data_IF_344469559241
#
_entry.id   IF_344469559241
#
_cell.length_a   1.000
_cell.length_b   1.000
_cell.length_c   1.000
_cell.angle_alpha   90.00
_cell.angle_beta   90.00
_cell.angle_gamma   90.00
#
_symmetry.space_group_name_H-M   'P 1'
#
loop_
_entity.id
_entity.type
_entity.pdbx_description
1 polymer ?
#
# COMPACT_ATOMS: atom_id res chain seq x y z
N UNK A 1 -5.61 -12.05 9.42
CA UNK A 1 -4.26 -10.81 9.10
C UNK A 1 -2.93 -11.19 10.49
N UNK A 2 -2.43 -10.94 10.33
CA UNK A 2 -1.42 -10.78 11.63
C UNK A 2 -0.26 -9.32 11.17
N UNK A 3 -0.26 -8.86 12.21
CA UNK A 3 0.68 -7.91 11.95
C UNK A 3 2.11 -8.15 12.65
N UNK A 4 3.50 -8.52 11.82
CA UNK A 4 4.32 -9.27 12.26
C UNK A 4 5.50 -8.75 12.81
N UNK A 5 5.27 -7.33 13.04
CA UNK A 5 6.71 -6.04 13.51
C UNK A 5 6.05 -5.02 14.13
N UNK A 6 7.24 -4.28 14.65
CA UNK A 6 6.58 -3.07 15.21
C UNK A 6 5.81 -3.05 16.87
N UNK A 7 5.18 -1.68 17.03
CA UNK A 7 4.55 -1.44 18.20
C UNK A 7 3.17 -2.29 18.28
N UNK A 8 2.66 -2.93 17.35
CA UNK A 8 1.38 -3.64 17.38
C UNK A 8 1.72 -5.30 16.93
N UNK A 9 3.41 -5.54 16.91
CA UNK A 9 3.48 -7.04 16.72
C UNK A 9 2.64 -7.91 17.30
N UNK A 10 2.16 -8.99 16.35
CA UNK A 10 1.24 -10.27 17.27
C UNK A 10 -0.17 -10.06 17.17
N UNK A 11 -0.71 -8.62 16.88
CA UNK A 11 -2.08 -8.26 16.54
C UNK A 11 -2.86 -9.09 15.78
N UNK A 12 -4.04 -10.02 15.60
CA UNK A 12 -4.46 -10.23 14.57
C UNK A 12 -6.18 -9.70 14.11
N UNK A 13 -5.85 -9.95 13.19
CA UNK A 13 -7.62 -9.11 12.94
C UNK A 13 -8.42 -10.64 11.64
N UNK A 14 -9.17 -10.84 12.50
CA UNK A 14 -10.22 -11.92 11.51
C UNK A 14 -10.96 -11.47 10.03
N UNK A 15 -9.82 -12.15 9.27
CA UNK A 15 -10.65 -11.10 7.72
C UNK A 15 -12.09 -12.22 7.62
N UNK A 16 -12.95 -11.53 7.08
CA UNK A 16 -14.38 -12.59 6.54
C UNK A 16 -13.84 -12.88 5.28
N UNK A 17 -14.61 -14.17 5.71
CA UNK A 17 -14.60 -15.10 4.97
C UNK A 17 -15.15 -15.06 3.29
N UNK A 18 -15.85 -13.95 3.03
CA UNK A 18 -16.45 -13.65 1.91
C UNK A 18 -15.06 -13.01 1.14
N UNK A 19 -14.12 -12.53 1.95
CA UNK A 19 -13.34 -11.85 1.31
C UNK A 19 -12.70 -12.49 -0.14
N UNK A 20 -12.63 -12.58 -1.19
CA UNK A 20 -11.44 -13.17 -2.04
C UNK A 20 -10.27 -12.93 -2.59
N UNK A 21 -9.76 -12.07 -1.29
CA UNK A 21 -8.03 -11.33 -1.49
C UNK A 21 -7.69 -12.44 -1.34
N UNK A 22 -6.05 -12.72 -2.16
CA UNK A 22 -4.95 -13.53 -1.59
C UNK A 22 -4.77 -12.65 -0.34
N UNK A 23 -4.17 -13.94 0.99
CA UNK A 23 -3.83 -13.10 2.04
C UNK A 23 -2.41 -13.01 1.42
N UNK A 24 -1.86 -11.82 2.34
CA UNK A 24 -0.33 -11.72 2.28
C UNK A 24 0.19 -12.62 3.51
N UNK A 25 0.90 -13.28 3.57
CA UNK A 25 1.29 -14.18 4.17
C UNK A 25 2.59 -13.27 4.92
N UNK A 26 2.64 -14.34 6.25
CA UNK A 26 3.95 -13.28 7.34
C UNK A 26 4.99 -13.58 6.28
N UNK A 27 5.22 -14.63 5.94
CA UNK A 27 7.03 -14.42 6.06
C UNK A 27 6.65 -13.85 4.33
N UNK A 28 6.36 -13.29 3.42
CA UNK A 28 6.17 -12.60 2.15
C UNK A 28 6.07 -10.98 3.44
N UNK A 29 5.84 -10.64 4.11
CA UNK A 29 5.20 -9.32 5.05
C UNK A 29 6.49 -9.18 5.60
N UNK A 30 7.80 -10.32 6.34
CA UNK A 30 8.63 -10.11 7.02
C UNK A 30 9.85 -9.74 5.97
N UNK A 31 9.73 -10.81 4.83
CA UNK A 31 11.21 -10.61 3.74
C UNK A 31 10.60 -9.06 3.11
N UNK A 32 9.39 -8.81 2.50
CA UNK A 32 9.41 -7.49 2.02
C UNK A 32 10.30 -6.16 3.04
N UNK A 33 9.80 -6.11 4.49
CA UNK A 33 10.26 -5.54 5.47
C UNK A 33 11.46 -5.27 5.92
N UNK A 34 12.11 -6.55 5.69
CA UNK A 34 13.59 -6.59 5.78
C UNK A 34 14.03 -5.84 4.83
N UNK A 35 13.68 -6.06 3.73
CA UNK A 35 14.71 -5.17 2.32
C UNK A 35 13.98 -3.43 2.70
N UNK A 36 12.65 -3.03 3.10
CA UNK A 36 12.30 -2.10 2.91
C UNK A 36 12.95 -1.04 4.48
N UNK A 37 13.05 -1.86 5.41
CA UNK A 37 14.22 -0.67 6.65
C UNK A 37 15.93 -0.82 5.53
N UNK A 38 16.13 -0.95 4.91
CA UNK A 38 17.28 -0.32 4.06
C UNK A 38 17.57 0.53 3.13
N UNK A 39 15.79 1.10 3.02
CA UNK A 39 16.11 2.25 2.38
C UNK A 39 14.96 3.58 2.74
N UNK A 40 14.21 2.91 3.73
CA UNK A 40 13.10 3.79 4.57
C UNK A 40 13.79 3.98 6.34
N UNK A 41 13.69 5.35 6.57
CA UNK A 41 13.75 5.91 7.59
C UNK A 41 11.66 5.81 8.12
N UNK A 42 11.23 4.67 8.76
CA UNK A 42 9.67 4.69 9.07
C UNK A 42 8.51 5.61 9.67
N UNK A 43 9.59 6.32 10.50
CA UNK A 43 8.56 7.39 11.51
C UNK A 43 9.15 8.71 10.62
N UNK A 44 9.78 9.01 9.67
CA UNK A 44 9.73 10.01 8.54
C UNK A 44 9.24 9.85 7.26
N UNK A 45 8.11 8.21 7.30
CA UNK A 45 8.06 8.10 5.82
C UNK A 45 6.27 8.29 5.61
N UNK A 46 6.11 9.13 4.81
CA UNK A 46 4.34 8.99 4.64
C UNK A 46 4.49 8.16 3.27
N UNK A 47 3.22 7.31 3.32
CA UNK A 47 3.01 5.93 2.22
C UNK A 47 1.32 6.35 1.95
N UNK A 48 1.62 5.68 0.77
CA UNK A 48 0.49 5.83 -0.26
C UNK A 48 0.49 3.72 -0.72
N UNK A 49 -0.58 3.51 -0.05
CA UNK A 49 -1.06 2.13 -0.62
C UNK A 49 -1.97 1.40 -1.70
N UNK A 50 -1.93 1.20 -2.49
CA UNK A 50 -2.42 1.27 -3.91
C UNK A 50 -2.76 -0.32 -3.97
N UNK A 51 -4.28 -0.62 -4.43
CA UNK A 51 -4.70 -1.86 -3.93
C UNK A 51 -4.27 -2.63 -2.85
N UNK A 52 -5.17 -1.55 -2.05
CA UNK A 52 -4.79 -1.97 -0.30
C UNK A 52 -5.49 -3.58 0.46
N UNK A 53 -6.58 -3.62 -0.44
CA UNK A 53 -6.90 -5.39 -0.02
C UNK A 53 -7.65 -5.27 1.50
N UNK A 54 -6.91 -5.61 2.47
CA UNK A 54 -7.37 -6.02 3.72
C UNK A 54 -6.76 -4.78 4.79
N UNK A 55 -5.64 -4.31 3.84
CA UNK A 55 -5.18 -3.32 4.90
C UNK A 55 -3.35 -3.80 5.52
N UNK A 56 -3.16 -5.58 5.00
CA UNK A 56 -2.12 -6.01 5.45
C UNK A 56 -1.07 -5.28 5.67
N UNK A 57 -0.80 -4.23 4.64
CA UNK A 57 0.62 -4.04 3.68
C UNK A 57 0.62 -2.35 4.91
N UNK A 58 -0.51 -1.67 5.04
CA UNK A 58 -0.65 -0.67 5.40
C UNK A 58 -0.75 -0.74 7.04
N UNK A 59 -1.49 -1.88 7.34
CA UNK A 59 -1.64 -1.77 8.81
C UNK A 59 -0.05 -2.15 9.81
N UNK A 60 0.65 -2.87 8.77
CA UNK A 60 2.29 -3.46 9.16
C UNK A 60 2.70 -2.11 8.77
N UNK A 61 3.16 -1.01 8.36
CA UNK A 61 3.47 0.11 7.80
C UNK A 61 3.46 1.14 9.08
N UNK A 62 1.79 1.10 9.58
CA UNK A 62 1.54 1.73 10.62
C UNK A 62 1.84 1.45 12.08
N UNK A 63 1.93 -0.20 12.49
CA UNK A 63 2.96 -0.58 13.58
C UNK A 63 4.18 -0.59 13.36
N UNK A 64 5.04 -0.24 12.32
CA UNK A 64 6.48 -0.19 12.37
C UNK A 64 6.81 1.30 12.31
N UNK A 65 5.40 1.77 12.46
CA UNK A 65 6.48 3.63 13.05
C UNK A 65 5.77 4.76 11.74
N UNK A 66 5.47 4.14 10.72
CA UNK A 66 5.28 5.25 9.91
C UNK A 66 4.17 6.50 10.35
N UNK A 67 4.91 7.88 9.65
CA UNK A 67 4.14 9.20 10.24
C UNK A 67 2.79 9.44 9.54
N UNK A 68 2.59 8.35 8.47
CA UNK A 68 0.92 8.44 8.19
C UNK A 68 1.26 7.49 6.53
N UNK A 69 -0.12 6.33 6.32
CA UNK A 69 -0.42 5.70 5.60
C UNK A 69 -2.03 6.01 4.78
N UNK A 70 -1.80 6.40 3.41
CA UNK A 70 -3.27 6.37 2.89
C UNK A 70 -3.15 5.22 2.26
N UNK A 71 -4.75 4.19 2.61
CA UNK A 71 -4.68 2.86 2.02
C UNK A 71 -5.93 3.61 0.65
N UNK A 72 -5.82 2.68 -0.27
CA UNK A 72 -6.77 3.06 -1.09
C UNK A 72 -7.42 1.79 -1.50
N UNK A 73 -8.72 1.13 -1.54
CA UNK A 73 -9.09 0.37 -1.85
C UNK A 73 -10.68 0.62 -2.18
N UNK A 74 -10.50 -0.32 -3.68
CA UNK A 74 -12.32 0.32 -4.37
C UNK A 74 -13.52 -0.64 -3.61
N UNK A 75 -13.32 -1.80 -2.93
CA UNK A 75 -14.16 -2.62 -2.68
C UNK A 75 -14.74 -1.93 -1.20
N UNK A 76 -15.98 -1.79 -0.78
CA UNK A 76 -16.59 -0.95 0.56
C UNK A 76 -16.21 -2.09 1.53
N UNK A 77 -16.55 -3.38 1.34
CA UNK A 77 -16.15 -4.00 2.85
C UNK A 77 -15.08 -4.04 2.65
N UNK A 78 -13.78 -3.98 1.82
CA UNK A 78 -12.61 -3.90 2.46
C UNK A 78 -12.12 -2.93 3.32
N UNK A 79 -12.45 -1.81 2.33
CA UNK A 79 -12.21 -0.49 2.77
C UNK A 79 -12.87 -0.54 4.04
N UNK A 80 -14.25 -0.52 4.61
CA UNK A 80 -14.40 -0.85 6.34
C UNK A 80 -14.05 -1.44 6.92
N UNK A 81 -13.67 -2.80 6.88
CA UNK A 81 -12.25 -3.63 7.61
C UNK A 81 -11.01 -2.82 7.86
N UNK A 82 -10.32 -2.21 6.94
CA UNK A 82 -9.14 -1.58 7.32
C UNK A 82 -9.31 -0.34 8.16
N UNK A 83 -10.56 0.38 7.47
CA UNK A 83 -10.85 1.45 8.69
C UNK A 83 -11.29 0.85 10.40
N UNK A 84 -11.68 -0.56 10.43
CA UNK A 84 -11.97 -1.05 11.66
C UNK A 84 -10.54 -1.83 12.27
N UNK A 85 -9.43 -2.15 11.87
CA UNK A 85 -8.91 -1.74 11.63
C UNK A 85 -7.83 -0.78 12.77
N UNK A 86 -7.58 0.11 12.06
CA UNK A 86 -7.15 1.28 12.00
C UNK A 86 -7.85 1.96 13.48
N UNK A 87 -8.96 1.87 13.47
CA UNK A 87 -10.29 2.24 14.98
C UNK A 87 -9.67 1.39 16.50
N UNK A 88 -9.32 0.04 15.92
CA UNK A 88 -8.86 -0.55 17.03
C UNK A 88 -7.66 -0.93 17.77
N UNK A 89 -6.72 -0.41 16.05
CA UNK A 89 -5.33 0.13 16.83
C UNK A 89 -5.00 1.53 17.74
N UNK A 90 -6.55 2.07 17.30
CA UNK A 90 -5.90 3.74 18.18
C UNK A 90 -5.30 4.56 16.77
N UNK A 91 -5.52 4.32 15.65
CA UNK A 91 -4.71 5.06 14.89
C UNK A 91 -5.40 5.84 13.30
N UNK A 92 -6.13 6.12 13.74
CA UNK A 92 -7.49 6.69 12.82
C UNK A 92 -7.09 7.81 11.87
N UNK A 93 -5.58 8.35 12.96
CA UNK A 93 -5.08 9.28 12.34
C UNK A 93 -3.68 9.23 11.21
N UNK A 94 -3.13 8.15 12.05
CA UNK A 94 -2.11 7.48 10.71
C UNK A 94 -2.35 7.28 9.68
N UNK A 95 -3.83 6.05 10.01
CA UNK A 95 -4.27 5.24 8.96
C UNK A 95 -4.93 5.66 8.23
N UNK A 96 -5.35 6.26 6.99
CA UNK A 96 -6.47 7.38 6.23
C UNK A 96 -6.78 6.05 5.08
N UNK A 97 -7.89 5.98 4.80
CA UNK A 97 -8.64 4.77 4.17
C UNK A 97 -9.20 5.43 2.92
N UNK A 98 -9.01 5.71 1.73
CA UNK A 98 -10.16 6.00 0.83
C UNK A 98 -10.71 5.12 -0.09
N UNK A 99 -11.62 4.52 -0.13
CA UNK A 99 -12.55 4.23 -1.09
C UNK A 99 -12.44 4.29 -2.47
N UNK A 100 -11.77 3.93 -3.10
CA UNK A 100 -11.39 4.45 -4.53
C UNK A 100 -10.98 3.76 -5.56
N UNK A 101 -11.44 3.78 -6.99
CA UNK A 101 -10.16 2.96 -7.77
C UNK A 101 -9.49 3.91 -7.76
N UNK A 102 -7.98 2.97 -7.88
CA UNK A 102 -6.53 3.60 -8.03
C UNK A 102 -6.77 4.41 -9.19
N UNK A 103 -7.37 4.36 -10.31
CA UNK A 103 -6.77 4.70 -11.81
C UNK A 103 -7.33 5.78 -11.80
N UNK A 104 -8.79 5.89 -10.83
CA UNK A 104 -9.32 7.14 -10.66
C UNK A 104 -8.80 7.75 -9.71
N UNK A 105 -7.72 7.82 -8.71
CA UNK A 105 -7.20 8.32 -8.15
C UNK A 105 -6.10 8.94 -8.60
N UNK A 106 -5.06 7.88 -9.26
CA UNK A 106 -3.93 8.19 -9.94
C UNK A 106 -4.48 9.88 -10.98
N UNK A 107 -5.63 9.54 -11.74
CA UNK A 107 -6.27 10.71 -12.86
C UNK A 107 -6.54 11.96 -11.73
N UNK A 108 -6.83 11.57 -10.77
CA UNK A 108 -6.95 12.88 -10.07
C UNK A 108 -5.32 13.36 -9.75
N UNK A 109 -4.74 12.92 -9.07
CA UNK A 109 -3.22 13.61 -8.96
C UNK A 109 -2.52 13.71 -9.89
N UNK A 110 -2.84 13.23 -11.34
CA UNK A 110 -2.35 14.35 -12.29
C UNK A 110 -2.74 15.84 -12.75
N UNK A 111 -3.82 16.39 -11.76
CA UNK A 111 -4.70 17.88 -11.96
C UNK A 111 -3.54 18.56 -10.42
N UNK A 112 -2.65 17.84 -9.97
CA UNK A 112 -1.59 18.48 -9.18
C UNK A 112 -2.21 18.73 -7.60
N UNK A 113 -3.16 18.41 -7.25
CA UNK A 113 -4.11 18.91 -6.04
C UNK A 113 -4.03 17.65 -5.09
N UNK A 114 -3.02 16.62 -5.37
CA UNK A 114 -3.24 15.39 -4.11
C UNK A 114 -1.95 15.70 -3.34
N UNK A 115 -1.96 15.27 -2.73
CA UNK A 115 -0.08 15.23 -1.82
C UNK A 115 0.84 14.19 -2.35
N UNK A 116 2.47 14.13 -2.08
CA UNK A 116 3.20 13.66 -2.48
C UNK A 116 3.24 12.77 -1.36
N UNK A 117 4.03 11.38 -1.90
CA UNK A 117 4.75 10.07 -0.41
C UNK A 117 6.50 10.03 -0.68
N UNK A 118 6.32 9.39 0.33
CA UNK A 118 8.01 9.13 0.30
C UNK A 118 8.28 7.66 -0.32
N UNK A 119 6.68 6.55 0.29
CA UNK A 119 6.91 5.86 -0.05
C UNK A 119 5.46 4.97 -1.08
N UNK A 120 5.41 4.20 -2.20
CA UNK A 120 4.27 3.83 -2.58
C UNK A 120 4.38 2.57 -2.98
N UNK A 121 3.22 1.71 -2.43
CA UNK A 121 3.07 0.37 -2.57
C UNK A 121 1.93 -0.06 -3.34
N UNK A 122 2.43 -0.82 -4.09
CA UNK A 122 1.06 -1.25 -5.30
C UNK A 122 1.26 -2.93 -5.26
N UNK A 123 0.15 -3.67 -4.92
CA UNK A 123 -0.15 -5.00 -5.44
C UNK A 123 -1.14 -4.65 -5.93
N UNK A 124 -1.37 -5.00 -7.30
CA UNK A 124 -2.53 -4.78 -8.01
C UNK A 124 -2.88 -6.44 -8.31
N UNK A 125 -4.35 -6.38 -8.88
CA UNK A 125 -4.70 -7.90 -8.80
C UNK A 125 -3.91 -8.17 -10.56
N UNK A 126 -3.47 -9.45 -10.39
CA UNK A 126 -2.71 -10.03 -12.31
C UNK A 126 -3.66 -9.39 -13.05
N UNK A 127 -4.96 -9.39 -13.04
CA UNK A 127 -5.53 -9.71 -14.58
C UNK A 127 -6.21 -8.62 -14.87
N UNK A 128 -5.59 -7.51 -14.04
CA UNK A 128 -5.53 -5.79 -15.01
C UNK A 128 -5.17 -5.73 -15.84
N UNK A 129 -5.86 -5.38 -16.91
CA UNK A 129 -5.52 -5.40 -18.25
C UNK A 129 -4.15 -3.97 -18.40
N UNK A 130 -4.07 -2.75 -17.28
CA UNK A 130 -3.37 -1.77 -16.98
C UNK A 130 -2.03 -1.83 -16.52
N UNK A 131 -1.66 -3.42 -16.10
CA UNK A 131 -0.84 -3.79 -15.20
C UNK A 131 0.44 -3.43 -15.80
N UNK A 132 0.69 -3.19 -17.29
CA UNK A 132 1.40 -3.29 -17.86
C UNK A 132 2.32 -1.28 -17.62
N UNK A 133 1.48 -0.84 -17.73
CA UNK A 133 1.54 0.65 -17.72
C UNK A 133 1.36 1.00 -16.13
N UNK A 134 1.13 0.20 -15.20
CA UNK A 134 0.52 0.74 -14.04
C UNK A 134 2.20 1.66 -13.32
N UNK A 135 3.42 0.55 -13.43
CA UNK A 135 4.39 1.73 -12.63
C UNK A 135 4.69 3.24 -13.89
N UNK A 136 4.16 3.55 -14.79
CA UNK A 136 4.52 4.81 -15.71
C UNK A 136 3.30 5.38 -15.08
N UNK A 137 2.17 4.95 -14.94
CA UNK A 137 1.03 6.03 -14.78
C UNK A 137 1.18 6.95 -13.19
N UNK A 138 2.19 5.42 -12.08
CA UNK A 138 2.22 6.00 -10.63
C UNK A 138 3.45 7.21 -10.79
N UNK A 139 4.28 7.00 -11.73
CA UNK A 139 5.19 8.02 -11.88
C UNK A 139 5.28 9.01 -12.09
N UNK A 140 4.41 9.05 -13.65
CA UNK A 140 4.09 10.54 -14.62
C UNK A 140 3.05 11.28 -13.63
N UNK A 141 2.93 11.11 -12.45
CA UNK A 141 1.57 12.42 -12.10
C UNK A 141 1.93 13.22 -10.55
N UNK A 142 3.48 12.87 -10.58
CA UNK A 142 4.02 13.57 -9.15
C UNK A 142 3.13 13.08 -8.21
N UNK A 143 3.10 11.63 -7.62
CA UNK A 143 2.46 11.45 -6.18
C UNK A 143 3.89 11.05 -5.54
N UNK A 144 4.87 10.63 -5.93
CA UNK A 144 5.76 9.87 -5.52
C UNK A 144 6.88 11.41 -5.78
N UNK A 145 7.67 11.52 -4.46
CA UNK A 145 8.66 12.90 -3.83
C UNK A 145 10.05 12.32 -4.60
N UNK A 146 10.68 13.52 -4.91
CA UNK A 146 11.99 12.61 -5.19
C UNK A 146 13.12 12.52 -4.41
N UNK A 147 13.79 11.13 -4.81
CA UNK A 147 14.11 10.09 -3.82
C UNK A 147 13.64 9.14 -2.96
N UNK A 148 12.06 9.18 -3.53
CA UNK A 148 11.03 8.57 -2.99
C UNK A 148 10.88 7.17 -3.40
N UNK A 149 10.52 5.58 -2.92
CA UNK A 149 10.55 4.93 -3.06
C UNK A 149 9.20 4.14 -4.07
N UNK A 150 9.36 3.56 -5.08
CA UNK A 150 8.01 2.71 -5.51
C UNK A 150 8.27 1.35 -5.61
N UNK A 151 7.34 0.39 -5.05
CA UNK A 151 7.31 -0.76 -5.10
C UNK A 151 6.30 -1.46 -5.31
N UNK A 152 6.14 -2.27 -6.56
CA UNK A 152 5.30 -2.51 -7.37
C UNK A 152 4.95 -4.37 -7.50
N UNK A 153 4.07 -4.99 -7.05
CA UNK A 153 4.11 -6.41 -7.15
C UNK A 153 3.56 -6.82 -8.19
N UNK A 154 3.98 -7.79 -9.00
CA UNK A 154 4.07 -7.83 -11.07
C UNK A 154 4.08 -9.35 -10.44
N UNK A 155 3.39 -10.36 -11.52
CA UNK A 155 3.81 -11.72 -12.20
C UNK A 155 5.11 -11.43 -12.75
N UNK A 156 5.88 -12.58 -12.83
CA UNK A 156 7.07 -13.00 -13.54
C UNK A 156 6.58 -12.69 -15.21
N UNK A 157 5.86 -12.85 -15.59
CA UNK A 157 5.40 -12.49 -17.03
C UNK A 157 5.58 -10.62 -17.24
N UNK A 158 5.90 -10.29 -16.21
CA UNK A 158 5.80 -8.81 -16.93
C UNK A 158 7.26 -8.52 -16.26
N UNK A 159 7.96 -7.54 -17.18
CA UNK A 159 9.39 -6.81 -16.98
C UNK A 159 9.15 -5.51 -16.95
N UNK A 160 9.54 -4.83 -16.22
CA UNK A 160 9.81 -3.15 -16.10
C UNK A 160 11.30 -3.20 -15.40
N UNK A 161 12.19 -3.64 -16.43
CA UNK A 161 13.60 -2.99 -16.23
C UNK A 161 13.81 -2.21 -17.08
N UNK A 162 13.00 -2.43 -18.52
CA UNK A 162 13.27 -0.98 -19.26
C UNK A 162 12.44 0.42 -19.23
N UNK A 163 12.50 0.39 -17.67
CA UNK A 163 12.13 1.87 -17.52
C UNK A 163 12.89 2.43 -16.62
N UNK A 164 13.66 3.64 -16.98
CA UNK A 164 14.73 3.88 -16.36
C UNK A 164 15.10 4.19 -15.14
N UNK A 165 13.59 4.16 -14.08
CA UNK A 165 13.52 4.16 -12.81
C UNK A 165 13.63 2.91 -11.88
N UNK A 166 13.65 2.00 -12.94
CA UNK A 166 13.70 0.21 -12.31
C UNK A 166 14.73 0.05 -12.39
#
# INVERSE_FOLDING_TARGET
MRIVGGLYKRRRFDVPKSFNARPTTDFAKENLFNVLQHYLDFEDTTVLDLFSGTGSIAAELVSRGCRSVIAVEQRREHALFIRSVAKTLGEEKRLKVLQADVFRYLATAGKGTLPSFDFIFADPPYKIKELGQLPRMILDVGLLKPDGLLVVEHPGTYDFSMLPEF
#
